data_IF_999359301080
#
_entry.id   IF_999359301080
#
_cell.length_a   1.000
_cell.length_b   1.000
_cell.length_c   1.000
_cell.angle_alpha   90.00
_cell.angle_beta   90.00
_cell.angle_gamma   90.00
#
_symmetry.space_group_name_H-M   'P 1'
#
loop_
_entity.id
_entity.type
_entity.pdbx_description
1 polymer ?
#
# COMPACT_ATOMS: atom_id res chain seq x y z
N UNK A 1 7.21 19.22 -19.89
CA UNK A 1 6.06 18.36 -20.27
C UNK A 1 7.28 16.86 -20.25
N UNK A 2 8.22 16.36 -20.60
CA UNK A 2 9.24 15.69 -20.29
C UNK A 2 9.79 15.72 -18.79
N UNK A 3 10.20 16.63 -18.09
CA UNK A 3 10.83 16.22 -17.04
C UNK A 3 9.64 16.36 -16.10
N UNK A 4 8.27 16.79 -16.14
CA UNK A 4 7.23 16.10 -15.09
C UNK A 4 7.00 14.64 -15.43
N UNK A 5 7.19 14.13 -16.29
CA UNK A 5 6.30 12.68 -16.63
C UNK A 5 7.89 11.68 -15.73
N UNK A 6 9.39 11.89 -16.43
CA UNK A 6 10.45 11.07 -15.82
C UNK A 6 10.52 11.24 -13.86
N UNK A 7 10.42 12.56 -13.72
CA UNK A 7 10.79 12.84 -12.70
C UNK A 7 9.36 12.39 -11.54
N UNK A 8 8.23 12.14 -12.06
CA UNK A 8 7.05 11.43 -11.93
C UNK A 8 7.33 9.62 -10.92
N UNK A 9 8.12 9.25 -12.57
CA UNK A 9 8.51 7.81 -12.35
C UNK A 9 9.53 8.04 -11.36
N UNK A 10 10.11 8.45 -11.20
CA UNK A 10 11.55 8.24 -10.60
C UNK A 10 11.34 8.62 -9.20
N UNK A 11 10.24 9.07 -8.88
CA UNK A 11 9.67 9.69 -7.79
C UNK A 11 9.07 8.63 -7.27
N UNK A 12 7.78 7.69 -7.88
CA UNK A 12 7.31 6.85 -7.33
C UNK A 12 8.10 5.16 -7.62
N UNK A 13 8.91 5.12 -8.20
CA UNK A 13 9.97 4.50 -8.03
C UNK A 13 10.73 4.24 -6.87
N UNK A 14 11.53 5.25 -6.57
CA UNK A 14 11.96 5.71 -5.55
C UNK A 14 11.29 5.35 -3.96
N UNK A 15 10.06 6.07 -4.15
CA UNK A 15 9.01 5.61 -2.49
C UNK A 15 9.15 4.11 -2.98
N UNK A 16 8.73 3.35 -3.87
CA UNK A 16 8.58 1.94 -3.97
C UNK A 16 9.93 1.31 -3.39
N UNK A 17 11.35 1.60 -3.47
CA UNK A 17 12.13 0.63 -2.94
C UNK A 17 12.73 1.42 -1.57
N UNK A 18 12.23 3.04 -1.14
CA UNK A 18 13.16 3.11 -0.37
C UNK A 18 11.98 3.94 1.21
N UNK A 19 10.91 3.87 1.03
CA UNK A 19 9.69 4.15 1.30
C UNK A 19 7.99 3.75 1.34
N UNK A 20 7.82 2.98 1.24
CA UNK A 20 6.96 2.12 0.56
C UNK A 20 5.41 2.58 1.21
N UNK A 21 4.94 3.79 0.42
CA UNK A 21 3.76 4.62 0.73
C UNK A 21 3.13 4.28 -0.55
N UNK A 22 2.23 4.29 -0.49
CA UNK A 22 0.89 3.87 -1.20
C UNK A 22 0.54 5.22 -2.25
N UNK A 23 -0.38 4.58 -3.68
CA UNK A 23 -0.04 6.10 -4.79
C UNK A 23 -1.06 7.49 -3.93
N UNK A 24 -1.43 7.26 -3.22
CA UNK A 24 -2.37 8.25 -2.44
C UNK A 24 -0.93 9.39 -2.19
N UNK A 25 -0.39 9.09 -1.34
CA UNK A 25 0.64 9.75 -0.70
C UNK A 25 1.87 10.58 -2.17
N UNK A 26 2.17 9.32 -2.58
CA UNK A 26 2.93 9.57 -3.45
C UNK A 26 2.10 10.95 -4.54
N UNK A 27 1.00 10.59 -4.98
CA UNK A 27 0.68 11.40 -5.68
C UNK A 27 0.44 12.99 -4.99
N UNK A 28 0.29 12.87 -3.89
CA UNK A 28 0.45 14.02 -3.23
C UNK A 28 1.43 14.79 -2.82
N UNK A 29 2.69 14.33 -2.67
CA UNK A 29 4.06 14.69 -2.81
C UNK A 29 3.80 15.07 -4.05
N UNK A 30 3.56 14.69 -5.20
CA UNK A 30 4.58 15.11 -6.22
C UNK A 30 3.45 16.55 -6.77
N UNK A 31 2.24 16.41 -6.14
CA UNK A 31 1.35 17.60 -6.69
C UNK A 31 2.39 19.02 -6.23
N UNK A 32 2.59 18.78 -4.57
CA UNK A 32 3.31 19.53 -3.87
C UNK A 32 4.23 20.28 -4.47
N UNK A 33 5.06 19.17 -4.88
CA UNK A 33 6.61 19.85 -6.08
C UNK A 33 6.11 20.53 -7.02
N UNK A 34 4.66 20.47 -7.77
CA UNK A 34 4.54 21.24 -9.16
C UNK A 34 3.93 20.56 -9.98
N UNK A 35 4.38 18.89 -10.10
CA UNK A 35 4.66 18.46 -11.29
C UNK A 35 2.76 17.97 -11.53
N UNK A 36 2.45 18.04 -13.03
CA UNK A 36 0.98 18.40 -13.60
C UNK A 36 0.66 16.84 -13.24
N UNK A 37 -0.58 17.07 -12.96
CA UNK A 37 -1.79 15.94 -12.70
C UNK A 37 -1.66 14.70 -14.30
N UNK A 38 -1.61 15.20 -14.91
CA UNK A 38 -1.41 13.61 -16.34
C UNK A 38 0.14 13.14 -15.92
N UNK A 39 1.21 13.96 -15.67
CA UNK A 39 2.02 12.90 -15.54
C UNK A 39 1.98 12.09 -14.33
N UNK A 40 1.38 12.77 -12.93
CA UNK A 40 1.44 11.83 -12.05
C UNK A 40 0.51 10.35 -12.37
N UNK A 41 -0.58 10.92 -13.07
CA UNK A 41 -1.52 9.58 -13.20
C UNK A 41 -0.93 8.73 -13.96
N UNK A 42 -0.58 9.34 -15.10
CA UNK A 42 0.95 8.25 -15.81
C UNK A 42 1.72 7.40 -15.06
N UNK A 43 2.54 7.93 -14.30
CA UNK A 43 3.67 7.68 -13.05
C UNK A 43 3.40 6.68 -12.66
N UNK A 44 1.57 6.97 -11.86
CA UNK A 44 1.43 5.86 -10.87
C UNK A 44 0.43 4.78 -11.85
N UNK A 45 -0.03 4.66 -12.88
CA UNK A 45 -0.28 3.68 -13.59
C UNK A 45 0.67 2.95 -13.80
N UNK A 46 1.98 3.30 -14.24
CA UNK A 46 2.95 2.22 -14.36
C UNK A 46 3.95 1.49 -13.27
N UNK A 47 3.52 2.81 -11.98
CA UNK A 47 4.15 1.66 -10.91
C UNK A 47 3.58 0.48 -10.85
N UNK A 48 4.29 -0.81 -9.98
CA UNK A 48 3.72 -2.01 -10.14
C UNK A 48 2.55 -1.59 -9.04
N UNK A 49 1.54 -2.72 -8.75
CA UNK A 49 0.70 -2.87 -8.17
C UNK A 49 1.04 -2.52 -6.20
N UNK A 50 -0.04 -1.22 -5.94
CA UNK A 50 0.54 -1.34 -4.08
C UNK A 50 0.04 -1.96 -3.76
N UNK A 51 0.09 -3.70 -4.26
CA UNK A 51 0.16 -5.10 -3.11
C UNK A 51 1.16 -5.15 -3.12
N UNK A 52 2.56 -5.16 -3.68
CA UNK A 52 3.69 -5.63 -3.25
C UNK A 52 4.25 -4.91 -2.24
N UNK A 53 4.42 -3.67 -2.40
CA UNK A 53 4.81 -2.27 -1.26
C UNK A 53 4.31 -2.63 -0.55
N UNK A 54 2.89 -2.89 -0.50
CA UNK A 54 1.86 -2.91 0.39
C UNK A 54 2.01 -4.17 1.37
N UNK A 55 2.45 -4.83 0.50
CA UNK A 55 2.94 -6.50 1.38
C UNK A 55 4.45 -6.30 2.24
N UNK A 56 5.53 -5.53 1.35
CA UNK A 56 6.63 -5.65 1.99
C UNK A 56 6.37 -5.02 3.34
N UNK A 57 5.67 -3.34 3.25
CA UNK A 57 5.33 -2.58 4.81
C UNK A 57 4.61 -3.38 5.57
N UNK A 58 3.67 -4.25 5.40
CA UNK A 58 3.02 -5.50 6.14
C UNK A 58 3.96 -5.99 7.31
N UNK A 59 5.23 -7.10 5.95
CA UNK A 59 5.84 -7.92 6.54
C UNK A 59 6.99 -7.25 7.41
N UNK A 60 7.18 -5.80 7.32
CA UNK A 60 8.07 -5.52 8.14
C UNK A 60 7.38 -4.99 9.45
N UNK A 61 6.02 -4.67 9.52
CA UNK A 61 5.21 -4.22 10.82
C UNK A 61 4.75 -5.96 11.78
N UNK A 62 4.90 -6.84 10.73
CA UNK A 62 4.38 -8.15 10.97
C UNK A 62 5.34 -8.53 12.26
N UNK A 63 6.68 -8.56 11.79
CA UNK A 63 7.49 -8.72 12.66
C UNK A 63 7.42 -8.38 14.24
N UNK A 64 7.10 -7.78 14.47
CA UNK A 64 6.77 -6.90 16.12
C UNK A 64 5.59 -7.31 16.41
N UNK A 65 5.03 -7.97 15.60
CA UNK A 65 3.05 -8.38 15.81
C UNK A 65 2.48 -9.13 17.15
N UNK A 66 1.91 -9.75 17.64
CA UNK A 66 1.81 -10.92 18.02
C UNK A 66 0.74 -11.77 17.22
N UNK A 67 0.83 -13.05 16.78
CA UNK A 67 -0.19 -13.97 15.91
C UNK A 67 -0.88 -14.60 16.53
N UNK A 68 -1.59 -14.83 17.89
CA UNK A 68 -2.48 -15.03 18.38
C UNK A 68 -3.92 -14.33 18.04
N UNK A 69 -4.04 -13.60 17.29
CA UNK A 69 -5.41 -12.77 17.09
C UNK A 69 -5.16 -12.12 16.04
N UNK A 70 -5.73 -12.83 14.38
CA UNK A 70 -5.88 -12.13 13.21
C UNK A 70 -6.89 -11.13 13.08
N UNK A 71 -7.40 -10.65 13.89
CA UNK A 71 -8.65 -9.67 14.08
C UNK A 71 -7.42 -8.24 14.50
N UNK A 72 -7.36 -8.68 15.22
CA UNK A 72 -5.90 -7.38 15.73
C UNK A 72 -5.02 -7.62 15.13
N UNK A 73 -4.16 -8.29 14.40
CA UNK A 73 -3.15 -8.32 13.51
C UNK A 73 -3.43 -7.66 12.21
N UNK A 74 -4.71 -7.98 11.69
CA UNK A 74 -5.47 -7.04 11.01
C UNK A 74 -5.13 -5.65 10.83
N UNK A 75 -6.29 -5.34 11.82
CA UNK A 75 -6.16 -4.25 12.26
C UNK A 75 -5.52 -3.36 12.26
N UNK A 76 -4.11 -3.28 13.29
CA UNK A 76 -2.55 -3.06 13.39
C UNK A 76 -2.37 -2.63 11.74
N UNK A 77 -1.90 -3.59 11.27
CA UNK A 77 -1.30 -3.69 9.44
C UNK A 77 -2.48 -2.53 8.53
N UNK A 78 -4.21 -3.00 8.72
CA UNK A 78 -4.45 -1.99 7.57
C UNK A 78 -4.59 -0.54 8.41
N UNK A 79 -4.51 -0.18 9.18
CA UNK A 79 -4.39 1.01 10.22
C UNK A 79 -2.76 1.53 9.91
N UNK A 80 -1.79 1.10 9.58
CA UNK A 80 -0.82 1.01 9.31
C UNK A 80 -0.19 0.88 7.71
N UNK A 81 -0.88 0.96 6.85
CA UNK A 81 -1.18 1.11 5.40
C UNK A 81 -1.53 1.81 4.74
N UNK A 82 -2.81 2.01 5.47
CA UNK A 82 -4.24 3.40 5.26
C UNK A 82 -3.33 4.45 5.42
N UNK A 83 -2.52 4.31 6.85
CA UNK A 83 -1.52 6.25 7.21
C UNK A 83 -0.58 6.05 6.05
N UNK A 84 0.08 5.32 5.46
CA UNK A 84 1.27 5.14 5.06
C UNK A 84 0.41 5.46 3.04
N UNK A 85 -1.09 5.74 2.70
CA UNK A 85 -1.24 6.36 1.57
C UNK A 85 -1.83 4.93 0.54
N UNK A 86 -1.46 3.44 1.53
CA UNK A 86 -1.72 2.28 0.50
C UNK A 86 -3.39 2.02 0.36
N UNK A 87 -4.20 1.66 -1.04
CA UNK A 87 -5.56 1.25 -0.89
C UNK A 87 -5.98 0.59 -0.04
N UNK A 88 -7.29 0.38 0.50
CA UNK A 88 -7.79 -0.45 0.81
C UNK A 88 -7.49 -2.12 0.72
N UNK A 89 -7.85 -1.69 -0.86
CA UNK A 89 -7.96 -3.17 -1.60
C UNK A 89 -6.51 -3.54 -1.50
N UNK A 90 -5.58 -3.34 -1.68
CA UNK A 90 -4.06 -3.65 -1.98
C UNK A 90 -3.52 -4.08 -0.42
N UNK A 91 -4.02 -2.89 0.75
CA UNK A 91 -3.86 -3.70 1.92
C UNK A 91 -4.66 -4.78 2.13
N UNK A 92 -5.48 -4.64 2.08
CA UNK A 92 -6.59 -5.79 2.74
C UNK A 92 -5.69 -7.50 1.72
N UNK A 93 -4.97 -7.34 0.60
CA UNK A 93 -4.75 -8.53 -0.41
C UNK A 93 -3.13 -8.36 0.37
N UNK A 94 -2.40 -8.05 0.73
CA UNK A 94 -0.75 -8.04 1.02
C UNK A 94 -1.35 -8.07 2.80
N UNK A 95 -1.86 -8.05 3.46
CA UNK A 95 -2.52 -8.89 4.77
C UNK A 95 -2.64 -10.07 4.85
N UNK A 96 -3.63 -10.12 3.80
CA UNK A 96 -4.17 -11.43 3.78
C UNK A 96 -3.14 -12.65 3.02
N UNK A 97 -2.15 -12.60 2.26
CA UNK A 97 -0.87 -13.44 1.31
C UNK A 97 -0.03 -13.20 2.86
N UNK A 98 0.13 -12.05 3.52
CA UNK A 98 1.10 -12.64 4.31
C UNK A 98 0.88 -13.16 5.44
N UNK A 99 -1.26 -13.38 6.00
CA UNK A 99 -1.00 -14.06 7.76
C UNK A 99 -1.10 -15.38 6.75
N UNK A 100 -1.29 -16.04 5.65
CA UNK A 100 -1.25 -17.10 5.02
C UNK A 100 -0.16 -17.80 4.82
N UNK A 101 1.05 -16.99 4.52
CA UNK A 101 2.26 -16.94 4.59
C UNK A 101 3.15 -17.70 5.82
N UNK A 102 2.32 -17.51 6.85
CA UNK A 102 2.56 -17.20 8.54
C UNK A 102 2.13 -18.49 8.64
N UNK A 103 1.06 -19.12 8.49
CA UNK A 103 0.59 -20.59 9.05
C UNK A 103 -1.09 -20.35 9.37
N UNK A 104 -1.42 -18.70 9.73
CA UNK A 104 -2.59 -18.36 9.88
C UNK A 104 -4.09 -18.50 9.06
N UNK A 105 -4.63 -19.56 9.15
CA UNK A 105 -6.01 -19.83 7.94
C UNK A 105 -6.41 -18.45 8.77
N UNK A 106 -6.98 -17.69 7.20
CA UNK A 106 -7.71 -16.36 7.35
C UNK A 106 -9.32 -17.00 7.85
N UNK A 107 -9.48 -16.72 9.64
CA UNK A 107 -10.90 -16.62 9.59
C UNK A 107 -11.96 -16.35 8.87
N UNK A 108 -12.60 -17.20 8.53
CA UNK A 108 -13.72 -17.15 7.30
C UNK A 108 -14.78 -16.64 7.57
N UNK A 109 -14.77 -15.12 8.43
CA UNK A 109 -15.52 -14.68 8.49
C UNK A 109 -15.23 -13.10 8.72
N UNK A 110 -15.15 -12.55 7.45
CA UNK A 110 -15.25 -10.99 7.62
C UNK A 110 -15.48 -10.75 5.90
N UNK A 111 -16.69 -11.07 5.29
CA UNK A 111 -17.08 -10.65 3.99
C UNK A 111 -18.44 -9.89 4.94
N UNK A 112 -18.10 -8.74 5.30
CA UNK A 112 -19.20 -7.28 5.10
C UNK A 112 -18.89 -6.47 4.74
N UNK A 113 -19.74 -7.14 3.42
CA UNK A 113 -20.33 -5.90 2.38
C UNK A 113 -20.38 -4.51 3.51
N UNK A 114 -20.35 -3.27 3.10
CA UNK A 114 -20.81 -1.94 2.94
C UNK A 114 -21.50 -2.09 1.34
N UNK A 115 -23.02 -2.39 1.59
CA UNK A 115 -24.13 -2.40 0.95
C UNK A 115 -24.58 -0.56 1.06
N UNK A 116 -24.88 -0.04 -0.20
CA UNK A 116 -24.89 1.97 -0.14
C UNK A 116 -24.17 2.28 -0.99
#
# INVERSE_FOLDING_TARGET
>A
MADDAAFAAYWATQRASFSPRGRRAVAAELRQRGVARAAIDAALAETPADEEAAYAAAQRKARGLPRDDYARFRAKLEGHLLRRGFGYGAARAAINRLWAELGGAPDAVAEGSPEE
#
